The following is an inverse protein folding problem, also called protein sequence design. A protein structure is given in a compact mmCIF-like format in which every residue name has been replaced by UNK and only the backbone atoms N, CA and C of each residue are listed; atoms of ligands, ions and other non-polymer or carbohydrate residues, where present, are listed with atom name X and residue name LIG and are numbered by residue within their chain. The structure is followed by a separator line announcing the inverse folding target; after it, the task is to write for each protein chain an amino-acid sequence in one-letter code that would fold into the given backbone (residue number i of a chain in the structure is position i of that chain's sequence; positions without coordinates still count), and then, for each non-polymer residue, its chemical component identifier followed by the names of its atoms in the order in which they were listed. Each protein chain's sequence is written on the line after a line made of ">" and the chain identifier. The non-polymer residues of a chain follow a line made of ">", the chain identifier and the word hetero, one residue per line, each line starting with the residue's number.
data_IF_316513121137
#
_entry.id   IF_316513121137
#
_cell.length_a   1.000
_cell.length_b   1.000
_cell.length_c   1.000
_cell.angle_alpha   90.00
_cell.angle_beta   90.00
_cell.angle_gamma   90.00
#
_symmetry.space_group_name_H-M   'P 1'
#
loop_
_entity.id
_entity.type
_entity.pdbx_description
1 polymer ?
#
# COMPACT_ATOMS: atom_id res chain seq x y z
N UNK A 1 0.28 -1.09 4.67
CA UNK A 1 -0.03 -2.36 5.23
C UNK A 1 -0.04 -3.20 3.51
N UNK A 2 0.05 -4.47 3.82
CA UNK A 2 -0.14 -5.38 2.52
C UNK A 2 -1.90 -5.24 2.45
N UNK A 3 -2.25 -5.28 1.11
CA UNK A 3 -3.29 -5.68 0.86
C UNK A 3 -3.91 -7.13 0.97
N UNK A 4 -5.05 -6.80 1.60
CA UNK A 4 -5.46 -8.53 2.19
C UNK A 4 -5.67 -9.56 1.34
N UNK A 5 -6.01 -8.97 0.01
CA UNK A 5 -6.37 -9.73 -1.20
C UNK A 5 -5.00 -10.22 -1.66
N UNK A 6 -4.02 -9.99 -2.00
CA UNK A 6 -2.33 -10.33 -1.88
C UNK A 6 -1.93 -11.33 -1.65
N UNK A 7 -1.89 -12.59 -2.54
CA UNK A 7 -1.31 -13.80 -2.10
C UNK A 7 -0.59 -13.96 -3.15
N UNK A 8 0.67 -15.31 -2.77
CA UNK A 8 1.57 -15.46 -3.46
C UNK A 8 1.92 -17.06 -3.81
N UNK A 9 1.23 -17.22 -4.72
CA UNK A 9 0.75 -18.49 -5.14
C UNK A 9 1.86 -19.37 -6.59
N UNK A 10 2.25 -20.68 -5.81
CA UNK A 10 3.34 -20.98 -6.82
C UNK A 10 2.74 -22.12 -7.90
N UNK A 11 1.34 -21.94 -7.75
CA UNK A 11 0.35 -23.33 -8.38
C UNK A 11 -0.80 -22.82 -8.78
N UNK A 12 -1.29 -23.20 -9.86
CA UNK A 12 -2.59 -22.91 -10.49
C UNK A 12 -3.18 -24.13 -11.41
N UNK A 13 -3.96 -24.89 -10.78
CA UNK A 13 -4.73 -25.97 -11.55
C UNK A 13 -3.36 -27.24 -11.79
N UNK A 14 -3.18 -27.45 -12.98
CA UNK A 14 -1.87 -28.22 -13.49
C UNK A 14 -0.71 -27.46 -13.95
N UNK A 15 -0.77 -26.10 -13.66
CA UNK A 15 0.67 -24.79 -14.07
C UNK A 15 1.23 -24.94 -12.76
N UNK A 16 2.65 -25.36 -12.10
CA UNK A 16 2.95 -25.51 -11.66
C UNK A 16 4.39 -24.26 -11.91
N UNK A 17 4.85 -23.65 -11.07
CA UNK A 17 6.08 -22.31 -11.06
C UNK A 17 7.38 -22.25 -9.87
N UNK A 18 8.42 -22.42 -10.74
CA UNK A 18 9.76 -22.18 -9.88
C UNK A 18 9.52 -21.36 -8.66
N UNK A 19 8.84 -19.92 -8.89
CA UNK A 19 8.77 -19.12 -8.03
C UNK A 19 7.65 -18.46 -7.74
N UNK A 20 7.22 -18.00 -6.59
CA UNK A 20 6.04 -18.16 -6.38
C UNK A 20 5.21 -16.31 -7.04
N UNK A 21 4.15 -16.09 -7.41
CA UNK A 21 3.81 -15.33 -8.24
C UNK A 21 2.75 -14.71 -7.54
N UNK A 22 2.33 -13.72 -8.08
CA UNK A 22 1.03 -12.45 -7.28
C UNK A 22 0.08 -12.82 -7.76
N UNK A 23 -0.48 -13.24 -6.80
CA UNK A 23 -1.85 -13.57 -6.97
C UNK A 23 -3.15 -12.71 -6.46
N UNK A 24 -4.08 -12.19 -7.12
CA UNK A 24 -5.69 -11.18 -6.48
C UNK A 24 -6.36 -12.32 -6.06
N UNK A 25 -6.97 -12.47 -5.03
CA UNK A 25 -7.74 -13.23 -4.37
C UNK A 25 -9.07 -12.18 -4.92
N UNK A 26 -9.20 -10.64 -4.75
CA UNK A 26 -10.51 -10.40 -5.33
C UNK A 26 -10.81 -10.67 -7.00
N UNK A 27 -10.21 -10.93 -7.74
CA UNK A 27 -10.26 -11.32 -8.79
C UNK A 27 -10.06 -12.67 -9.19
N UNK A 28 -9.62 -13.21 -8.49
CA UNK A 28 -9.20 -14.41 -8.49
C UNK A 28 -7.73 -15.10 -10.08
N UNK A 29 -7.12 -13.99 -9.90
CA UNK A 29 -5.76 -13.87 -10.72
C UNK A 29 -5.07 -13.64 -10.90
N UNK A 30 -3.69 -14.51 -11.30
CA UNK A 30 -2.25 -13.61 -11.76
C UNK A 30 -2.02 -12.24 -11.85
N UNK A 31 -1.72 -11.28 -11.11
CA UNK A 31 -1.16 -10.23 -11.32
C UNK A 31 0.25 -9.54 -11.83
N UNK A 32 0.35 -8.36 -12.83
CA UNK A 32 1.62 -8.09 -12.75
C UNK A 32 2.33 -8.04 -11.55
N UNK A 33 3.70 -7.86 -11.66
CA UNK A 33 5.00 -7.65 -10.42
C UNK A 33 4.19 -6.07 -10.12
N UNK A 34 4.21 -4.74 -11.12
CA UNK A 34 3.87 -3.85 -10.51
C UNK A 34 2.69 -3.39 -10.29
N UNK A 35 1.59 -4.56 -10.00
CA UNK A 35 0.78 -4.56 -9.41
C UNK A 35 0.82 -5.04 -7.97
N UNK A 36 1.59 -5.71 -7.49
CA UNK A 36 1.78 -6.88 -6.54
C UNK A 36 2.67 -5.66 -5.69
N UNK A 37 3.58 -4.37 -6.68
CA UNK A 37 4.24 -2.99 -6.06
C UNK A 37 3.10 -2.48 -4.83
N UNK A 38 2.64 -2.00 -5.72
CA UNK A 38 1.27 -1.04 -5.40
C UNK A 38 0.53 -2.34 -3.85
N UNK A 39 -0.31 -3.38 -4.48
CA UNK A 39 -0.95 -4.30 -3.35
C UNK A 39 0.06 -4.25 -1.95
N UNK A 40 1.47 -4.32 -2.07
CA UNK A 40 2.56 -4.45 -0.62
C UNK A 40 2.58 -2.85 -0.34
N UNK A 41 1.78 -2.18 -1.24
CA UNK A 41 2.51 -0.71 -0.62
C UNK A 41 4.03 -0.08 -0.60
N UNK A 42 4.88 -1.08 -1.88
CA UNK A 42 6.10 -0.17 -1.82
C UNK A 42 6.04 1.28 -2.87
N UNK A 43 7.11 1.54 -2.45
CA UNK A 43 7.08 2.83 -3.18
C UNK A 43 6.50 3.87 -3.48
N UNK A 44 5.69 4.01 -2.26
CA UNK A 44 4.95 4.89 -1.77
C UNK A 44 3.55 4.94 -2.20
N UNK A 45 3.14 3.88 -2.97
CA UNK A 45 2.53 3.26 -4.07
C UNK A 45 1.09 2.61 -2.99
N UNK A 46 0.42 2.76 -1.74
CA UNK A 46 -0.85 2.27 -1.06
C UNK A 46 -1.83 1.95 -2.18
N UNK A 47 -2.19 0.42 -1.42
CA UNK A 47 -2.97 -0.41 -2.16
C UNK A 47 -4.58 0.37 -1.96
N UNK A 48 -4.92 0.97 -0.86
CA UNK A 48 -6.27 1.49 -0.98
C UNK A 48 -6.46 2.83 -1.68
N UNK A 49 -5.42 3.55 -2.22
CA UNK A 49 -5.63 4.31 -2.94
C UNK A 49 -5.27 4.47 -4.15
N UNK A 50 -4.41 3.78 -4.49
CA UNK A 50 -3.70 3.25 -6.05
C UNK A 50 -3.98 2.07 -6.60
N UNK A 51 -4.84 1.28 -5.96
CA UNK A 51 -5.42 -0.06 -6.42
C UNK A 51 -6.94 -0.42 -7.24
N UNK A 52 -7.09 0.05 -8.10
CA UNK A 52 -8.78 -0.09 -8.32
C UNK A 52 -9.35 -1.40 -8.04
N UNK A 53 -8.64 -2.54 -7.97
CA UNK A 53 -9.15 -3.71 -7.65
C UNK A 53 -9.60 -3.79 -6.02
N UNK A 54 -8.40 -3.29 -5.32
CA UNK A 54 -8.61 -3.11 -3.57
C UNK A 54 -9.95 -2.09 -3.63
N UNK A 55 -10.42 -1.35 -4.19
CA UNK A 55 -11.21 -0.04 -3.88
C UNK A 55 -12.67 -0.88 -4.12
N UNK A 56 -12.37 -1.11 -5.64
CA UNK A 56 -14.22 -2.14 -5.71
C UNK A 56 -14.56 -3.05 -4.98
N UNK A 57 -13.62 -3.51 -4.18
CA UNK A 57 -13.74 -4.71 -3.14
C UNK A 57 -12.80 -4.75 -1.86
N UNK A 58 -13.44 -3.49 -1.47
CA UNK A 58 -13.04 -3.15 0.07
C UNK A 58 -13.97 -3.31 1.24
N UNK A 59 -15.53 -3.04 0.54
CA UNK A 59 -16.28 -3.49 1.28
C UNK A 59 -16.34 -4.95 1.61
N UNK A 60 -15.92 -5.79 0.86
CA UNK A 60 -15.80 -7.26 1.40
C UNK A 60 -14.93 -7.63 2.33
N UNK A 61 -14.45 -6.50 2.78
CA UNK A 61 -12.85 -6.97 4.05
C UNK A 61 -12.98 -6.47 5.40
N UNK A 62 -13.64 -5.43 5.22
CA UNK A 62 -14.05 -4.45 6.59
C UNK A 62 -12.94 -3.75 7.07
N UNK A 63 -12.98 -2.60 6.26
CA UNK A 63 -11.48 -1.76 6.67
C UNK A 63 -11.08 -1.82 7.95
N UNK A 64 -9.68 -2.48 8.12
CA UNK A 64 -8.78 -2.39 8.70
C UNK A 64 -7.58 -1.65 9.35
N UNK A 65 -8.16 -0.37 8.62
CA UNK A 65 -6.94 0.78 8.35
C UNK A 65 -6.74 1.18 9.93
N UNK A 66 -5.60 0.97 10.54
CA UNK A 66 -4.81 1.37 11.04
C UNK A 66 -4.10 2.53 11.39
N UNK A 67 -4.66 3.75 10.97
CA UNK A 67 -4.07 4.89 10.56
C UNK A 67 -3.44 5.45 11.80
N UNK A 68 -1.97 4.60 11.94
CA UNK A 68 -0.92 5.43 12.73
C UNK A 68 0.41 5.45 12.80
N UNK A 69 0.89 6.25 11.51
CA UNK A 69 2.29 7.05 11.55
C UNK A 69 2.12 8.75 11.77
N UNK A 70 2.09 8.89 12.53
CA UNK A 70 1.69 10.61 13.48
C UNK A 70 2.99 11.25 12.60
N UNK A 71 1.97 12.22 11.78
CA UNK A 71 3.21 13.22 11.70
C UNK A 71 4.19 13.98 12.47
N UNK A 72 5.33 14.27 11.97
CA UNK A 72 6.46 15.26 12.55
C UNK A 72 6.87 15.96 11.31
N UNK A 73 6.07 17.26 11.04
CA UNK A 73 6.48 18.43 10.52
C UNK A 73 6.84 19.26 11.32
N UNK A 74 8.11 18.97 11.86
CA UNK A 74 8.71 20.23 12.36
C UNK A 74 9.20 21.28 11.31
N UNK A 75 8.16 21.97 11.31
CA UNK A 75 8.64 23.54 10.28
C UNK A 75 9.23 24.59 11.30
N UNK A 76 9.93 24.44 12.17
CA UNK A 76 10.21 25.66 12.77
C UNK A 76 10.63 26.75 11.46
N UNK A 77 9.26 27.73 11.19
CA UNK A 77 9.44 29.06 10.95
C UNK A 77 10.21 30.14 11.96
N UNK A 78 11.54 30.25 11.59
CA UNK A 78 12.60 31.35 11.83
C UNK A 78 12.16 32.79 11.60
N UNK A 79 11.08 33.22 11.80
CA UNK A 79 10.95 34.82 11.47
C UNK A 79 10.37 35.43 12.47
N UNK A 80 11.74 36.61 12.91
CA UNK A 80 12.09 37.73 13.74
C UNK A 80 11.50 37.41 15.36
N UNK A 81 12.94 37.98 15.81
CA UNK A 81 13.17 39.17 16.47
C UNK A 81 14.22 40.09 16.42
N UNK A 82 13.68 41.64 15.49
CA UNK A 82 14.91 42.57 15.78
C UNK A 82 14.58 43.30 16.75
N UNK A 83 15.34 43.58 17.25
CA UNK A 83 15.46 44.86 18.35
C UNK A 83 15.58 44.56 19.85
N UNK A 84 16.69 44.87 20.67
CA UNK A 84 17.44 45.52 21.41
C UNK A 84 18.54 45.39 22.24
N UNK A 85 18.74 46.86 21.97
CA UNK A 85 19.67 47.63 23.22
C UNK A 85 20.97 47.29 23.41
N UNK A 86 22.49 47.89 23.33
CA UNK A 86 23.42 48.83 23.59
C UNK A 86 24.16 48.86 22.43
#
# INVERSE_FOLDING_TARGET
>A
MTCPFLEYRRESGDLQFDEARAYCGAVERFVQPMRADICNDRYDLEHAEHCEIYREHADEVGDGGDADAAGARDTEDTTGNEVSDQ
#
